data_IF_338706721371
#
_entry.id   IF_338706721371
#
_cell.length_a   1.000
_cell.length_b   1.000
_cell.length_c   1.000
_cell.angle_alpha   90.00
_cell.angle_beta   90.00
_cell.angle_gamma   90.00
#
_symmetry.space_group_name_H-M   'P 1'
#
loop_
_entity.id
_entity.type
_entity.pdbx_description
1 polymer ?
#
# COMPACT_ATOMS: atom_id res chain seq x y z
N UNK A 1 -0.60 -5.80 -18.29
CA UNK A 1 0.46 -6.02 -17.56
C UNK A 1 -0.23 -7.80 -16.59
N UNK A 2 0.54 -9.08 -17.25
CA UNK A 2 0.06 -10.52 -16.58
C UNK A 2 0.23 -10.35 -15.58
N UNK A 3 -0.28 -10.62 -14.25
CA UNK A 3 0.09 -10.79 -13.15
C UNK A 3 0.14 -12.71 -12.84
N UNK A 4 1.25 -13.34 -12.59
CA UNK A 4 1.13 -14.81 -12.15
C UNK A 4 1.38 -14.90 -10.70
N UNK A 5 0.08 -15.63 -10.47
CA UNK A 5 0.27 -16.13 -8.67
C UNK A 5 1.08 -17.32 -8.52
N UNK A 6 2.01 -17.80 -7.75
CA UNK A 6 2.40 -19.00 -7.56
C UNK A 6 2.50 -18.94 -6.28
N UNK A 7 2.28 -19.95 -6.12
CA UNK A 7 2.07 -20.92 -4.26
C UNK A 7 3.64 -20.06 -3.72
N UNK A 8 3.54 -19.76 -2.72
CA UNK A 8 4.41 -19.38 -1.73
C UNK A 8 4.58 -19.56 -0.89
N UNK A 9 5.25 -21.06 0.00
CA UNK A 9 5.71 -21.16 1.53
C UNK A 9 6.01 -19.80 2.32
N UNK A 10 4.56 -20.07 3.48
CA UNK A 10 4.95 -19.05 4.46
C UNK A 10 5.78 -19.53 5.33
N UNK A 11 6.32 -18.70 6.24
CA UNK A 11 7.19 -19.37 7.46
C UNK A 11 6.77 -18.72 8.67
N UNK A 12 6.68 -19.03 9.61
CA UNK A 12 6.22 -18.25 10.67
C UNK A 12 7.77 -17.72 11.53
N UNK A 13 7.11 -16.31 11.53
CA UNK A 13 7.89 -15.51 12.34
C UNK A 13 7.71 -14.67 13.57
N UNK A 14 7.81 -14.77 15.00
CA UNK A 14 7.46 -14.63 16.14
C UNK A 14 6.18 -13.60 16.18
N UNK A 15 5.12 -14.31 15.99
CA UNK A 15 3.86 -14.05 15.76
C UNK A 15 3.01 -13.61 14.46
N UNK A 16 3.77 -14.04 13.02
CA UNK A 16 3.12 -13.45 12.40
C UNK A 16 3.96 -14.64 11.07
N UNK A 17 2.76 -15.13 9.81
CA UNK A 17 3.61 -15.77 8.73
C UNK A 17 3.54 -14.86 8.14
N UNK A 18 5.41 -14.14 6.98
CA UNK A 18 5.85 -13.89 6.20
C UNK A 18 6.68 -14.67 4.83
N UNK A 19 6.60 -14.55 3.74
CA UNK A 19 7.46 -15.51 2.70
C UNK A 19 9.12 -15.09 2.91
N UNK A 20 9.30 -13.94 3.51
CA UNK A 20 10.96 -13.29 4.06
C UNK A 20 10.72 -13.28 5.37
N UNK A 21 12.19 -13.73 6.37
CA UNK A 21 12.19 -12.74 7.29
C UNK A 21 12.30 -11.64 7.19
N UNK A 22 12.05 -10.70 8.75
CA UNK A 22 11.93 -9.28 8.97
C UNK A 22 13.61 -9.03 8.48
N UNK A 23 14.38 -9.11 8.85
CA UNK A 23 15.78 -9.14 8.54
C UNK A 23 16.52 -9.23 6.81
N UNK A 24 15.92 -10.27 5.69
CA UNK A 24 15.69 -9.42 4.60
C UNK A 24 14.81 -8.47 4.20
N UNK A 25 13.62 -9.00 4.54
CA UNK A 25 12.90 -7.47 3.94
C UNK A 25 13.11 -6.37 4.34
N UNK A 26 13.99 -5.98 5.48
CA UNK A 26 14.68 -4.92 5.94
C UNK A 26 15.78 -4.45 4.64
N UNK A 27 16.28 -5.31 4.35
CA UNK A 27 17.62 -5.36 3.59
C UNK A 27 17.23 -4.85 2.12
N UNK A 28 16.22 -5.53 1.78
CA UNK A 28 15.21 -5.28 0.92
C UNK A 28 14.63 -4.21 0.40
N UNK A 29 14.00 -3.28 1.18
CA UNK A 29 13.14 -1.86 1.29
C UNK A 29 13.95 -1.18 2.09
N UNK A 30 15.25 -1.09 2.40
CA UNK A 30 15.93 0.16 3.08
C UNK A 30 16.35 0.73 1.84
N UNK A 31 17.03 0.55 0.63
CA UNK A 31 17.25 1.38 -0.26
C UNK A 31 16.10 1.88 -1.30
N UNK A 32 15.10 1.38 -0.88
CA UNK A 32 13.68 2.03 -1.02
C UNK A 32 13.40 3.37 -0.72
N UNK A 33 13.74 3.50 0.54
CA UNK A 33 13.24 5.06 1.09
C UNK A 33 13.22 6.10 0.96
N UNK A 34 14.82 6.51 0.16
CA UNK A 34 14.61 7.88 -0.76
C UNK A 34 13.62 7.91 -2.04
N UNK A 35 13.16 6.79 -2.50
CA UNK A 35 12.47 7.08 -3.56
C UNK A 35 10.90 6.90 -3.04
N UNK A 36 10.56 6.42 -2.12
CA UNK A 36 9.26 6.50 -1.38
C UNK A 36 8.93 7.91 -0.50
N UNK A 37 10.35 8.44 -0.34
CA UNK A 37 10.31 9.97 0.10
C UNK A 37 10.05 10.16 1.67
N UNK A 38 10.75 8.80 2.28
CA UNK A 38 10.91 8.47 4.05
C UNK A 38 12.48 9.20 4.11
N UNK A 39 11.97 9.86 5.38
CA UNK A 39 13.35 10.60 5.48
C UNK A 39 13.89 10.35 6.71
N UNK A 40 12.79 9.89 8.06
CA UNK A 40 13.27 9.47 9.37
C UNK A 40 12.17 8.08 9.32
N UNK A 41 13.32 6.87 10.10
CA UNK A 41 12.50 5.91 10.87
C UNK A 41 13.35 5.84 11.66
N UNK A 42 11.83 6.47 12.95
CA UNK A 42 12.22 6.54 15.00
C UNK A 42 11.40 5.38 15.43
N UNK A 43 12.68 4.95 16.57
CA UNK A 43 11.75 4.47 17.85
C UNK A 43 10.58 5.16 18.19
N UNK A 44 9.13 4.90 18.47
CA UNK A 44 8.63 5.71 19.69
C UNK A 44 7.73 4.37 20.49
N UNK A 45 8.41 3.70 20.92
CA UNK A 45 7.99 2.73 21.97
C UNK A 45 7.72 3.62 23.19
N UNK A 46 8.71 4.42 23.61
CA UNK A 46 8.35 4.67 24.38
C UNK A 46 7.61 5.75 25.13
N UNK A 47 6.43 5.98 24.02
CA UNK A 47 5.59 7.36 24.02
C UNK A 47 3.88 7.02 24.91
N UNK A 48 4.11 5.42 24.71
CA UNK A 48 3.05 4.97 25.67
C UNK A 48 3.37 4.28 26.93
N UNK A 49 2.17 3.69 27.75
CA UNK A 49 3.00 2.96 29.12
C UNK A 49 2.91 1.32 28.72
N UNK A 50 2.46 0.69 27.44
CA UNK A 50 1.74 -0.60 27.18
C UNK A 50 3.28 -0.89 26.88
N UNK A 51 4.42 -0.33 26.30
CA UNK A 51 6.05 -1.02 26.08
C UNK A 51 5.93 -1.99 24.92
N UNK A 52 4.69 -1.85 24.01
CA UNK A 52 4.65 -3.06 22.49
C UNK A 52 5.93 -1.91 21.70
N UNK A 53 6.94 -2.70 21.21
CA UNK A 53 7.78 -2.09 20.24
C UNK A 53 6.88 -1.36 19.30
N UNK A 54 6.96 -0.21 18.63
CA UNK A 54 6.31 0.73 17.98
C UNK A 54 7.72 1.41 17.39
N UNK A 55 7.36 2.09 15.74
CA UNK A 55 8.43 2.24 14.85
C UNK A 55 7.33 3.64 14.15
N UNK A 56 8.05 4.86 13.65
CA UNK A 56 7.41 5.34 13.18
C UNK A 56 7.99 5.88 11.38
N UNK A 57 7.38 5.61 10.69
CA UNK A 57 8.07 6.31 9.27
C UNK A 57 7.66 7.27 8.70
N UNK A 58 8.49 8.65 8.69
CA UNK A 58 7.91 9.81 8.35
C UNK A 58 8.02 9.74 6.99
N UNK A 59 7.16 10.64 5.96
CA UNK A 59 7.02 10.78 4.92
C UNK A 59 6.51 12.53 4.57
N UNK A 60 7.61 13.72 4.46
CA UNK A 60 7.62 14.63 4.65
C UNK A 60 6.33 15.50 3.92
N UNK A 61 7.22 14.53 2.46
CA UNK A 61 6.02 14.75 0.90
C UNK A 61 5.53 14.38 0.29
N UNK A 62 4.62 13.74 1.56
CA UNK A 62 3.72 12.27 1.22
C UNK A 62 2.17 13.38 0.49
N UNK A 63 1.45 12.74 -0.45
CA UNK A 63 0.47 13.84 -1.24
C UNK A 63 -0.22 14.50 -0.57
N UNK A 64 -0.84 15.85 -1.05
CA UNK A 64 -1.63 16.78 0.31
C UNK A 64 -2.58 16.05 0.80
N UNK A 65 -2.89 16.06 1.70
CA UNK A 65 -4.27 15.82 2.56
C UNK A 65 -3.60 13.82 3.02
N UNK A 66 -2.70 13.48 2.20
CA UNK A 66 -2.08 12.10 2.83
C UNK A 66 -1.47 12.24 4.12
N UNK A 67 -1.24 10.99 4.99
CA UNK A 67 -1.03 10.52 5.84
C UNK A 67 0.47 10.69 6.15
N UNK A 68 1.60 11.77 6.93
CA UNK A 68 2.85 11.75 7.07
C UNK A 68 3.37 10.84 7.70
N UNK A 69 3.03 10.11 8.72
CA UNK A 69 3.18 9.36 9.41
C UNK A 69 3.02 7.87 9.50
N UNK A 70 3.88 6.77 9.72
CA UNK A 70 3.45 5.42 8.90
C UNK A 70 4.02 4.65 10.06
N UNK A 71 2.88 4.55 10.96
CA UNK A 71 3.13 3.89 12.48
C UNK A 71 3.11 2.20 12.03
N UNK A 72 4.60 1.29 12.61
CA UNK A 72 4.62 0.19 12.67
C UNK A 72 4.78 -0.51 14.09
N UNK A 73 4.19 -1.48 13.96
CA UNK A 73 4.03 -2.39 15.65
C UNK A 73 4.39 -3.86 15.32
N UNK A 74 5.18 -4.42 16.45
CA UNK A 74 5.29 -5.90 16.08
C UNK A 74 5.93 -6.15 17.61
N UNK A 75 6.22 -7.64 17.67
CA UNK A 75 6.40 -8.18 19.10
C UNK A 75 7.97 -7.83 19.49
N UNK A 76 8.84 -7.50 18.48
CA UNK A 76 10.37 -6.80 18.61
C UNK A 76 10.99 -6.14 17.57
N UNK A 77 11.44 -4.90 18.08
CA UNK A 77 11.74 -3.59 17.31
C UNK A 77 11.85 -3.93 16.12
N UNK A 78 12.28 -5.34 15.76
CA UNK A 78 12.95 -4.99 14.18
C UNK A 78 11.94 -5.52 13.04
N UNK A 79 10.55 -6.10 13.54
CA UNK A 79 9.30 -6.87 13.58
C UNK A 79 8.39 -4.93 12.88
N UNK A 80 8.41 -4.11 14.33
CA UNK A 80 7.64 -2.62 14.02
C UNK A 80 8.85 -1.91 12.83
N UNK A 81 10.13 -1.62 13.19
CA UNK A 81 10.55 -1.36 11.89
C UNK A 81 9.83 -1.21 10.62
N UNK A 82 10.39 -2.82 10.57
CA UNK A 82 9.49 -3.13 8.94
C UNK A 82 8.32 -2.89 9.07
N UNK A 83 7.50 -2.88 9.86
CA UNK A 83 6.38 -2.58 9.74
C UNK A 83 5.76 -0.99 9.04
N UNK A 84 6.26 -0.03 9.62
CA UNK A 84 6.21 1.33 9.76
C UNK A 84 6.97 1.01 8.16
N UNK A 85 8.11 0.35 7.62
CA UNK A 85 8.72 1.03 6.31
C UNK A 85 7.82 0.51 5.48
N UNK A 86 7.34 -0.47 5.71
CA UNK A 86 6.10 -1.31 4.49
C UNK A 86 4.87 -0.51 4.72
N UNK A 87 4.64 0.15 5.58
CA UNK A 87 3.22 1.02 5.40
C UNK A 87 3.66 2.05 5.12
N UNK A 88 4.75 2.86 4.84
CA UNK A 88 4.82 4.16 4.22
C UNK A 88 5.08 3.46 2.39
N UNK A 89 5.59 2.53 2.17
CA UNK A 89 6.04 1.99 0.85
C UNK A 89 4.53 2.12 0.26
N UNK A 90 3.11 1.02 1.08
CA UNK A 90 2.12 0.93 0.56
C UNK A 90 1.11 2.00 0.49
N UNK A 91 1.58 3.15 1.17
CA UNK A 91 0.78 4.46 0.76
C UNK A 91 1.44 4.78 0.21
N UNK A 92 2.94 4.82 -0.84
CA UNK A 92 3.46 5.78 -1.94
C UNK A 92 3.25 4.84 -2.48
N UNK A 93 2.56 3.18 -3.01
CA UNK A 93 1.95 3.12 -4.07
C UNK A 93 0.93 3.39 -4.63
N UNK A 94 0.38 3.79 -3.66
CA UNK A 94 -1.00 3.72 -3.98
C UNK A 94 -1.15 5.16 -4.70
N UNK A 95 0.05 6.35 -4.19
CA UNK A 95 -0.31 7.11 -4.96
C UNK A 95 0.03 7.45 -6.74
N UNK A 96 -0.67 8.08 -7.15
CA UNK A 96 -0.36 8.63 -8.17
C UNK A 96 0.82 9.09 -8.39
N UNK A 97 1.44 8.19 -9.40
CA UNK A 97 2.99 8.81 -10.20
C UNK A 97 3.37 9.04 -11.78
N UNK A 98 1.50 9.44 -12.30
CA UNK A 98 1.65 9.88 -13.57
C UNK A 98 1.57 8.92 -14.53
N UNK A 99 0.84 7.86 -14.17
CA UNK A 99 0.22 6.85 -14.64
C UNK A 99 -0.77 7.02 -15.96
N UNK A 100 -0.97 6.39 -16.95
CA UNK A 100 -1.59 6.60 -18.18
C UNK A 100 -3.02 6.56 -17.45
N UNK A 101 -3.99 7.61 -17.17
CA UNK A 101 -5.33 7.24 -16.79
C UNK A 101 -6.62 8.09 -18.01
N UNK A 102 -7.70 7.38 -18.18
CA UNK A 102 -8.86 7.88 -19.00
C UNK A 102 -9.70 8.58 -18.26
N UNK A 103 -9.99 9.90 -18.23
CA UNK A 103 -10.88 10.55 -17.92
C UNK A 103 -12.09 10.46 -18.47
N UNK A 104 -13.48 9.51 -17.85
CA UNK A 104 -14.33 9.48 -18.73
C UNK A 104 -15.33 8.85 -17.75
N UNK A 105 -17.20 8.84 -18.46
CA UNK A 105 -17.83 8.13 -17.28
C UNK A 105 -17.68 6.94 -17.59
N UNK A 106 -18.64 5.58 -17.12
CA UNK A 106 -18.58 4.79 -17.03
C UNK A 106 -19.40 3.89 -17.98
N UNK A 107 -20.41 4.33 -18.86
CA UNK A 107 -20.87 3.97 -19.83
C UNK A 107 -20.02 4.67 -21.41
N UNK A 108 -19.23 5.72 -21.22
CA UNK A 108 -18.03 5.90 -21.99
C UNK A 108 -16.86 4.65 -21.57
N UNK A 109 -16.66 4.67 -20.78
CA UNK A 109 -15.30 3.83 -20.94
C UNK A 109 -15.77 1.98 -21.04
N UNK A 110 -17.23 2.01 -21.23
CA UNK A 110 -18.03 0.53 -21.70
C UNK A 110 -17.58 -0.25 -20.46
N UNK A 111 -19.33 -0.93 -20.38
CA UNK A 111 -19.13 -1.46 -19.53
C UNK A 111 -18.98 -2.97 -19.26
N UNK A 112 -18.23 -3.41 -20.42
CA UNK A 112 -17.37 -4.76 -20.40
C UNK A 112 -16.27 -4.48 -20.06
N UNK A 113 -15.41 -3.09 -19.80
CA UNK A 113 -13.81 -2.56 -19.55
C UNK A 113 -13.49 -2.21 -18.31
N UNK A 114 -14.60 -2.46 -17.27
CA UNK A 114 -14.37 -1.84 -16.02
C UNK A 114 -15.15 -1.69 -15.19
N UNK A 115 -14.90 -2.17 -13.67
CA UNK A 115 -15.62 -2.15 -12.33
C UNK A 115 -16.70 -1.18 -12.74
N UNK A 116 -18.09 -1.50 -12.14
CA UNK A 116 -19.19 -0.48 -12.17
C UNK A 116 -18.93 0.12 -10.65
N UNK A 117 -18.90 1.65 -10.90
CA UNK A 117 -18.61 2.31 -9.27
C UNK A 117 -19.22 1.93 -8.34
N UNK A 118 -21.04 1.45 -9.03
CA UNK A 118 -22.16 1.20 -8.13
C UNK A 118 -21.63 0.07 -7.33
N UNK A 119 -20.75 -0.99 -7.47
CA UNK A 119 -20.45 -2.43 -7.25
C UNK A 119 -19.26 -1.85 -5.44
N UNK A 120 -18.81 -0.66 -5.94
CA UNK A 120 -17.24 -0.65 -5.15
C UNK A 120 -18.18 -0.02 -3.67
N UNK A 121 -17.10 0.26 -2.25
CA UNK A 121 -17.79 0.59 -1.09
C UNK A 121 -17.36 2.24 -1.46
N UNK A 122 -17.72 3.17 -1.74
CA UNK A 122 -17.02 4.85 -1.85
C UNK A 122 -17.85 5.24 -0.87
N UNK A 123 -16.65 6.45 -0.55
CA UNK A 123 -17.15 7.86 0.74
C UNK A 123 -18.36 8.69 0.26
N UNK A 124 -18.94 8.23 -0.92
CA UNK A 124 -20.25 9.03 -1.67
C UNK A 124 -20.31 8.34 -2.72
N UNK A 125 -21.65 7.95 -2.92
CA UNK A 125 -22.58 7.22 -4.53
C UNK A 125 -21.65 8.34 -5.71
N UNK A 126 -21.20 7.92 -6.63
CA UNK A 126 -20.84 8.49 -8.34
C UNK A 126 -22.33 8.36 -8.81
N UNK A 127 -22.57 9.50 -9.65
CA UNK A 127 -23.43 9.37 -10.92
C UNK A 127 -22.81 8.69 -12.30
N UNK A 128 -24.08 7.92 -12.97
CA UNK A 128 -23.09 6.97 -13.58
C UNK A 128 -22.40 6.97 -15.05
N UNK A 129 -22.52 8.51 -15.17
CA UNK A 129 -21.76 8.86 -16.11
C UNK A 129 -20.74 10.09 -15.42
N UNK A 130 -21.13 10.10 -14.23
CA UNK A 130 -19.44 10.95 -13.45
C UNK A 130 -18.65 10.85 -14.22
N UNK A 131 -17.83 12.27 -14.63
CA UNK A 131 -16.34 11.72 -15.45
C UNK A 131 -15.07 11.56 -14.03
N UNK A 132 -14.84 10.27 -14.14
CA UNK A 132 -13.91 10.20 -13.52
C UNK A 132 -12.57 9.60 -14.08
N UNK A 133 -11.08 9.47 -13.01
CA UNK A 133 -10.20 8.44 -13.81
C UNK A 133 -10.14 7.34 -13.58
N UNK A 134 -9.90 6.58 -14.90
CA UNK A 134 -10.13 5.33 -14.84
C UNK A 134 -8.41 5.11 -14.95
N UNK A 135 -7.82 3.54 -14.56
CA UNK A 135 -6.40 2.91 -14.90
C UNK A 135 -6.49 1.61 -14.79
N UNK A 136 -5.73 0.95 -15.92
CA UNK A 136 -5.40 -0.62 -15.89
C UNK A 136 -5.52 -1.36 -15.07
N UNK A 137 -6.08 -2.18 -14.56
CA UNK A 137 -6.35 -3.24 -13.79
C UNK A 137 -6.48 -4.42 -14.25
N UNK A 138 -6.22 -5.30 -13.06
CA UNK A 138 -5.82 -6.92 -13.55
C UNK A 138 -7.31 -7.58 -13.33
N UNK A 139 -7.90 -8.70 -13.64
CA UNK A 139 -9.03 -9.48 -12.86
C UNK A 139 -8.07 -10.49 -12.97
N UNK A 140 -7.45 -10.80 -11.62
CA UNK A 140 -7.26 -12.47 -11.34
C UNK A 140 -7.82 -13.11 -11.84
N UNK A 141 -9.42 -13.57 -11.46
CA UNK A 141 -10.10 -14.72 -11.60
C UNK A 141 -10.46 -14.87 -13.26
N UNK A 142 -10.29 -13.87 -14.04
CA UNK A 142 -10.55 -14.44 -15.57
C UNK A 142 -9.51 -13.95 -16.34
N UNK A 143 -8.30 -14.00 -15.24
CA UNK A 143 -6.85 -13.61 -16.44
C UNK A 143 -6.95 -12.53 -17.13
N UNK A 144 -7.56 -11.47 -17.13
CA UNK A 144 -7.50 -10.89 -18.42
C UNK A 144 -7.43 -8.75 -17.84
N UNK A 145 -7.27 -8.48 -18.12
CA UNK A 145 -7.02 -6.92 -18.20
C UNK A 145 -7.80 -5.66 -18.54
#
# INVERSE_FOLDING_TARGET
MKISLLPTKKNYFNGTHRVCSPAETKLRIEPLMDQVGVTEVSDITGMDKVGIPCYSAYRPRARRGGVKHHPGKGMDPLLSCVSAMMEAIERWSGEYHGDQMECAGFNEIGVHRAVDPADLILPRALERDEQIHWSPGYDLLNDME
#
